data_IF_105163345170
#
_entry.id   IF_105163345170
#
_cell.length_a   1.000
_cell.length_b   1.000
_cell.length_c   1.000
_cell.angle_alpha   90.00
_cell.angle_beta   90.00
_cell.angle_gamma   90.00
#
_symmetry.space_group_name_H-M   'P 1'
#
loop_
_entity.id
_entity.type
_entity.pdbx_description
1 polymer ?
#
# COMPACT_ATOMS: atom_id res chain seq x y z
N UNK A 1 36.85 -15.16 26.61
CA UNK A 1 37.15 -13.99 26.31
C UNK A 1 35.75 -13.35 25.28
N UNK A 2 35.27 -12.21 25.64
CA UNK A 2 34.31 -11.99 25.36
C UNK A 2 34.42 -11.50 23.64
N UNK A 3 33.37 -12.00 22.57
CA UNK A 3 33.47 -12.24 21.55
C UNK A 3 32.12 -10.82 21.15
N UNK A 4 33.11 -10.46 19.57
CA UNK A 4 31.78 -9.74 19.25
C UNK A 4 30.52 -9.91 18.95
N UNK A 5 29.50 -9.00 19.35
CA UNK A 5 27.88 -9.61 18.98
C UNK A 5 27.36 -9.69 17.69
N UNK A 6 26.95 -10.75 17.23
CA UNK A 6 26.21 -10.91 15.35
C UNK A 6 24.85 -10.36 15.78
N UNK A 7 24.56 -9.05 15.06
CA UNK A 7 23.00 -8.78 14.51
C UNK A 7 23.15 -8.77 12.95
N UNK A 8 22.54 -9.90 12.00
CA UNK A 8 22.34 -10.10 10.67
C UNK A 8 23.83 -9.86 10.36
N UNK A 9 23.95 -8.67 9.24
CA UNK A 9 25.60 -8.61 9.11
C UNK A 9 25.93 -7.74 9.41
N UNK A 10 26.08 -6.96 10.75
CA UNK A 10 26.88 -6.05 11.51
C UNK A 10 26.93 -6.64 12.99
N UNK A 11 28.49 -6.49 12.88
CA UNK A 11 29.21 -6.89 14.23
C UNK A 11 29.48 -5.18 15.27
N UNK A 12 29.36 -5.64 16.88
CA UNK A 12 28.91 -4.80 17.75
C UNK A 12 30.36 -5.52 18.63
N UNK A 13 31.22 -4.46 18.88
CA UNK A 13 31.74 -4.32 20.33
C UNK A 13 31.44 -5.11 21.14
N UNK A 14 32.06 -6.00 21.71
CA UNK A 14 31.42 -6.40 23.55
C UNK A 14 31.64 -5.66 24.47
N UNK A 15 32.56 -4.56 24.34
CA UNK A 15 32.59 -4.10 25.74
C UNK A 15 31.96 -2.83 25.24
N UNK A 16 32.12 -2.07 24.67
CA UNK A 16 31.28 -0.58 24.25
C UNK A 16 29.83 -0.76 23.46
N UNK A 17 29.71 -1.33 22.99
CA UNK A 17 28.63 -1.57 22.00
C UNK A 17 28.61 -1.07 21.15
N UNK A 18 29.86 -0.34 20.26
CA UNK A 18 30.10 0.30 18.91
C UNK A 18 30.28 -0.95 18.08
N UNK A 19 29.42 -0.15 17.04
CA UNK A 19 29.52 -1.04 15.25
C UNK A 19 30.88 -0.95 15.26
N UNK A 20 31.59 -2.23 14.82
CA UNK A 20 32.61 -2.62 14.50
C UNK A 20 33.18 -2.20 12.79
N UNK A 21 33.80 -1.68 12.40
CA UNK A 21 34.13 -1.37 10.86
C UNK A 21 34.08 -2.82 10.16
N UNK A 22 33.96 -3.25 8.93
CA UNK A 22 34.75 -4.20 8.15
C UNK A 22 36.05 -3.90 7.91
N UNK A 23 36.44 -5.90 7.82
CA UNK A 23 38.11 -6.14 8.18
C UNK A 23 38.38 -5.79 6.12
N UNK A 24 39.51 -4.76 6.10
CA UNK A 24 40.18 -5.31 4.87
C UNK A 24 40.64 -6.24 4.80
N UNK A 25 40.94 -6.63 3.29
CA UNK A 25 41.70 -7.96 3.26
C UNK A 25 42.98 -7.81 3.28
N UNK A 26 43.67 -7.37 4.26
CA UNK A 26 45.23 -7.81 4.72
C UNK A 26 45.08 -7.59 6.37
N UNK A 27 43.84 -7.16 6.83
CA UNK A 27 43.99 -6.90 8.21
C UNK A 27 43.28 -8.39 8.84
N UNK A 28 44.02 -9.02 10.08
CA UNK A 28 43.33 -9.88 10.64
C UNK A 28 42.64 -9.62 11.96
N UNK A 29 42.91 -8.53 12.50
CA UNK A 29 41.75 -8.04 13.28
C UNK A 29 41.24 -6.32 13.34
N UNK A 30 40.56 -6.33 13.80
CA UNK A 30 39.49 -5.03 13.77
C UNK A 30 39.48 -4.51 14.99
N UNK A 31 40.28 -2.86 15.22
CA UNK A 31 40.22 -2.53 16.57
C UNK A 31 38.81 -1.46 16.77
N UNK A 32 38.10 -1.60 17.81
CA UNK A 32 37.13 -0.89 17.97
C UNK A 32 37.43 0.93 18.19
N UNK A 33 37.21 1.76 17.77
CA UNK A 33 37.48 3.03 17.76
C UNK A 33 37.16 4.15 19.17
N UNK A 34 36.09 3.32 19.69
CA UNK A 34 35.99 3.97 21.28
C UNK A 34 35.98 3.06 21.67
N UNK A 35 36.45 1.76 22.03
CA UNK A 35 37.04 1.58 23.28
C UNK A 35 38.64 1.18 23.12
N UNK A 36 39.35 0.86 21.56
CA UNK A 36 40.17 0.30 21.88
C UNK A 36 40.13 -1.53 21.64
N UNK A 37 38.91 -1.86 21.34
CA UNK A 37 39.10 -3.58 21.92
C UNK A 37 39.17 -3.77 20.46
N UNK A 38 40.67 -5.04 20.39
CA UNK A 38 40.29 -5.67 19.93
C UNK A 38 39.99 -7.33 18.60
N UNK A 39 39.09 -7.37 17.41
CA UNK A 39 38.38 -8.37 17.51
C UNK A 39 38.91 -9.21 16.24
N UNK A 40 38.93 -10.36 16.15
CA UNK A 40 39.63 -11.16 14.76
C UNK A 40 39.07 -10.34 14.07
N UNK A 41 39.42 -10.82 12.58
CA UNK A 41 38.48 -10.65 11.15
C UNK A 41 37.33 -11.25 10.75
N UNK A 42 38.23 -12.87 11.38
CA UNK A 42 37.77 -14.09 11.24
C UNK A 42 35.65 -14.12 11.99
N UNK A 43 35.50 -13.57 12.91
CA UNK A 43 34.35 -12.68 13.50
C UNK A 43 33.36 -12.69 11.94
N UNK A 44 33.71 -11.98 11.19
CA UNK A 44 32.76 -11.44 9.74
C UNK A 44 32.56 -12.66 8.65
N UNK A 45 33.18 -14.16 9.07
CA UNK A 45 33.38 -15.49 7.98
C UNK A 45 32.31 -15.51 8.54
N UNK A 46 31.63 -16.56 7.23
CA UNK A 46 29.95 -17.08 7.49
C UNK A 46 28.98 -16.56 7.53
N UNK A 47 28.93 -15.11 7.36
CA UNK A 47 27.88 -14.14 7.79
C UNK A 47 26.73 -14.39 6.50
N UNK A 48 25.99 -15.43 6.55
CA UNK A 48 24.92 -15.39 5.33
C UNK A 48 23.68 -14.48 5.48
N UNK A 49 23.73 -13.45 4.54
CA UNK A 49 22.63 -12.54 4.23
C UNK A 49 21.43 -13.24 3.38
N UNK A 50 19.96 -13.22 3.65
CA UNK A 50 19.08 -13.44 2.90
C UNK A 50 18.26 -12.17 2.83
N UNK A 51 18.42 -11.66 1.20
CA UNK A 51 17.68 -10.51 1.40
C UNK A 51 16.46 -11.41 0.43
N UNK A 52 15.14 -10.98 0.23
CA UNK A 52 13.80 -11.18 -0.79
C UNK A 52 13.60 -9.61 -1.08
N UNK A 53 12.70 -9.97 -2.23
CA UNK A 53 12.55 -9.17 -3.13
C UNK A 53 11.23 -8.56 -2.58
N UNK A 54 10.30 -7.28 -2.62
CA UNK A 54 9.17 -6.97 -1.93
C UNK A 54 7.88 -7.52 -2.22
N UNK A 55 7.02 -8.31 -2.18
CA UNK A 55 6.33 -8.87 -2.16
C UNK A 55 4.89 -7.55 -3.47
N UNK A 56 5.54 -6.47 -3.44
CA UNK A 56 5.19 -5.85 -4.72
C UNK A 56 5.86 -4.89 -5.37
N UNK A 57 7.43 -5.53 -5.56
CA UNK A 57 8.49 -4.42 -6.18
C UNK A 57 7.97 -4.50 -7.69
N UNK A 58 7.24 -5.77 -7.99
CA UNK A 58 7.00 -6.44 -9.44
C UNK A 58 5.40 -6.24 -9.80
N UNK A 59 4.40 -5.48 -9.77
CA UNK A 59 3.45 -5.08 -10.34
C UNK A 59 2.74 -5.71 -11.61
N UNK A 60 2.59 -7.21 -12.04
CA UNK A 60 2.09 -8.05 -13.07
C UNK A 60 0.54 -8.35 -12.95
N UNK A 61 -0.16 -8.59 -14.30
CA UNK A 61 -1.03 -8.85 -14.41
C UNK A 61 -1.25 -10.65 -13.99
N UNK A 62 -0.08 -11.59 -13.80
CA UNK A 62 -0.44 -12.52 -13.21
C UNK A 62 0.10 -12.27 -11.90
N UNK A 63 0.71 -11.67 -11.35
CA UNK A 63 0.70 -11.57 -10.13
C UNK A 63 -0.18 -10.52 -9.29
N UNK A 64 -1.16 -9.86 -9.55
CA UNK A 64 -2.72 -9.75 -9.09
C UNK A 64 -3.33 -10.35 -9.07
N UNK A 65 -3.33 -11.61 -10.20
CA UNK A 65 -4.32 -13.08 -9.70
C UNK A 65 -3.96 -14.10 -9.04
N UNK A 66 -2.67 -13.61 -8.98
CA UNK A 66 -2.14 -14.11 -6.94
C UNK A 66 -2.42 -13.76 -5.58
N UNK A 67 -2.92 -12.48 -5.91
CA UNK A 67 -3.55 -11.83 -4.79
C UNK A 67 -4.65 -12.41 -4.81
N UNK A 68 -5.25 -12.56 -3.66
CA UNK A 68 -6.79 -13.46 -3.17
C UNK A 68 -7.99 -11.95 -3.62
N UNK A 69 -8.38 -12.16 -4.44
CA UNK A 69 -9.61 -10.88 -4.98
C UNK A 69 -10.23 -11.28 -3.94
N UNK A 70 -10.12 -10.53 -2.91
CA UNK A 70 -11.24 -9.94 -2.47
C UNK A 70 -11.65 -8.59 -3.47
N UNK A 71 -12.05 -9.02 -4.42
CA UNK A 71 -13.04 -7.82 -5.24
C UNK A 71 -13.85 -7.17 -4.10
N UNK A 72 -13.22 -6.34 -3.70
CA UNK A 72 -14.16 -5.04 -2.97
C UNK A 72 -14.95 -4.88 -4.28
N UNK A 73 -16.10 -5.57 -4.12
CA UNK A 73 -17.42 -4.95 -4.91
C UNK A 73 -17.39 -3.31 -4.64
N UNK A 74 -16.81 -2.76 -5.75
CA UNK A 74 -16.74 -1.21 -5.92
C UNK A 74 -18.43 -0.93 -5.90
N UNK A 75 -18.54 -0.47 -4.56
CA UNK A 75 -19.72 -0.69 -3.84
C UNK A 75 -21.24 -0.91 -4.93
N UNK A 76 -22.00 -1.79 -3.93
CA UNK A 76 -23.28 -2.14 -4.86
C UNK A 76 -23.73 -0.29 -4.61
N UNK A 77 -24.11 0.11 -5.74
CA UNK A 77 -23.93 1.70 -5.92
C UNK A 77 -24.59 2.58 -4.53
N UNK A 78 -24.00 3.02 -3.50
CA UNK A 78 -24.58 2.90 -1.99
C UNK A 78 -25.14 4.80 -2.14
N UNK A 79 -25.61 4.97 -3.13
CA UNK A 79 -26.50 6.56 -3.20
C UNK A 79 -27.24 6.54 -4.56
N UNK A 80 -27.67 4.91 -5.13
CA UNK A 80 -28.51 4.80 -5.89
C UNK A 80 -29.62 4.50 -5.26
N UNK A 81 -30.85 4.87 -5.35
CA UNK A 81 -32.35 4.48 -5.37
C UNK A 81 -32.89 4.34 -6.28
N UNK A 82 -34.06 3.77 -6.10
CA UNK A 82 -34.90 3.31 -7.36
C UNK A 82 -36.17 4.75 -7.17
N UNK A 83 -36.68 4.73 -8.63
CA UNK A 83 -37.41 6.23 -8.65
C UNK A 83 -38.71 5.88 -10.02
N UNK A 84 -39.63 6.09 -9.34
CA UNK A 84 -40.48 5.94 -10.30
C UNK A 84 -40.99 7.57 -11.74
N UNK A 85 -39.46 8.45 -11.66
CA UNK A 85 -39.95 9.72 -12.43
C UNK A 85 -39.71 8.52 -14.09
N UNK A 86 -40.28 9.47 -15.18
CA UNK A 86 -40.47 9.29 -16.63
C UNK A 86 -39.66 9.80 -17.22
N UNK A 87 -38.53 8.38 -17.79
CA UNK A 87 -37.44 9.34 -18.84
C UNK A 87 -38.27 9.94 -20.00
N UNK A 88 -37.41 11.11 -20.22
CA UNK A 88 -38.12 12.50 -20.65
C UNK A 88 -37.81 12.19 -22.81
N UNK A 89 -37.05 11.12 -22.85
CA UNK A 89 -36.76 10.80 -24.29
C UNK A 89 -36.98 9.17 -24.22
N UNK A 90 -37.43 7.95 -23.83
CA UNK A 90 -38.28 7.18 -23.85
C UNK A 90 -39.36 6.51 -23.42
N UNK A 91 -39.56 7.56 -22.64
CA UNK A 91 -41.10 7.82 -21.77
C UNK A 91 -41.68 6.30 -20.98
N UNK A 92 -40.52 5.55 -20.40
CA UNK A 92 -40.20 4.42 -19.41
C UNK A 92 -40.79 5.15 -18.20
N UNK A 93 -41.35 4.17 -17.33
CA UNK A 93 -41.41 4.93 -15.98
C UNK A 93 -40.78 4.23 -15.21
N UNK A 94 -39.42 4.77 -14.66
CA UNK A 94 -38.67 3.93 -13.57
C UNK A 94 -36.93 4.71 -13.57
N UNK A 95 -36.73 5.48 -13.22
CA UNK A 95 -35.10 5.56 -12.98
C UNK A 95 -34.12 5.48 -11.48
N UNK A 96 -33.15 5.57 -12.07
CA UNK A 96 -31.94 5.18 -10.77
C UNK A 96 -31.38 6.22 -10.61
N UNK A 97 -31.84 7.15 -9.32
CA UNK A 97 -31.57 8.53 -8.66
C UNK A 97 -30.33 8.34 -7.89
N UNK A 98 -29.71 9.48 -8.12
CA UNK A 98 -28.26 9.83 -7.19
C UNK A 98 -28.40 10.68 -6.68
N UNK A 99 -27.93 11.58 -4.93
CA UNK A 99 -27.98 12.60 -4.90
C UNK A 99 -26.73 12.95 -4.72
N UNK A 100 -26.62 14.12 -5.19
CA UNK A 100 -25.13 15.16 -5.12
C UNK A 100 -25.59 16.46 -5.04
N UNK A 101 -24.48 17.14 -3.49
CA UNK A 101 -24.74 18.57 -3.58
C UNK A 101 -23.80 19.61 -4.89
N UNK A 102 -24.22 20.13 -5.29
CA UNK A 102 -23.42 20.71 -6.39
C UNK A 102 -23.20 22.31 -5.99
N UNK A 103 -24.18 22.72 -5.10
CA UNK A 103 -23.68 24.16 -4.75
C UNK A 103 -23.75 24.51 -3.38
N UNK A 104 -24.05 25.81 -2.79
CA UNK A 104 -23.41 25.99 -1.41
C UNK A 104 -24.79 25.29 -0.75
N UNK A 105 -24.47 24.85 0.70
CA UNK A 105 -25.13 24.33 1.99
C UNK A 105 -26.78 24.97 2.31
N UNK A 106 -26.81 26.55 1.51
CA UNK A 106 -28.26 26.97 1.50
C UNK A 106 -29.16 26.37 0.27
N UNK A 107 -28.80 25.61 -0.52
CA UNK A 107 -29.79 25.32 -1.69
C UNK A 107 -29.65 23.76 -1.68
N UNK A 108 -30.69 23.65 -1.98
CA UNK A 108 -31.36 21.90 -2.33
C UNK A 108 -30.66 21.34 -3.12
N UNK A 109 -30.54 19.82 -2.74
CA UNK A 109 -29.77 18.76 -3.65
C UNK A 109 -30.11 18.61 -5.36
N UNK A 110 -29.38 18.52 -5.66
CA UNK A 110 -29.26 18.20 -7.43
C UNK A 110 -29.51 16.38 -7.61
N UNK A 111 -30.11 16.12 -8.07
CA UNK A 111 -30.84 14.66 -8.44
C UNK A 111 -30.32 13.90 -9.43
N UNK A 112 -29.30 13.26 -9.63
CA UNK A 112 -29.05 12.57 -10.88
C UNK A 112 -29.95 11.41 -11.92
N UNK A 113 -30.61 11.67 -12.15
CA UNK A 113 -31.25 10.18 -12.65
C UNK A 113 -30.79 9.76 -13.99
N UNK A 114 -30.64 8.10 -13.86
CA UNK A 114 -30.35 7.51 -15.12
C UNK A 114 -31.76 6.49 -15.74
N UNK A 115 -31.99 6.42 -16.99
CA UNK A 115 -33.13 5.49 -17.44
C UNK A 115 -32.80 4.20 -16.68
N UNK A 116 -33.84 3.79 -16.32
CA UNK A 116 -33.94 1.99 -15.50
C UNK A 116 -33.90 1.61 -17.11
N UNK A 117 -34.81 1.62 -18.17
CA UNK A 117 -34.65 0.42 -19.32
C UNK A 117 -33.25 0.61 -20.52
N UNK A 118 -32.92 2.03 -20.21
CA UNK A 118 -31.62 1.96 -21.28
C UNK A 118 -30.19 2.30 -20.47
N UNK A 119 -30.29 2.14 -19.49
CA UNK A 119 -29.19 2.99 -18.88
C UNK A 119 -28.32 4.08 -19.83
N UNK A 120 -28.75 4.75 -20.83
CA UNK A 120 -27.93 5.50 -21.29
C UNK A 120 -28.62 7.22 -21.10
N UNK A 121 -29.24 7.06 -21.12
CA UNK A 121 -30.37 8.56 -20.88
C UNK A 121 -30.16 9.19 -19.36
N UNK A 122 -29.37 9.97 -19.19
CA UNK A 122 -29.29 10.56 -17.78
C UNK A 122 -29.55 12.12 -17.97
N UNK A 123 -30.41 12.75 -16.98
CA UNK A 123 -30.56 13.93 -16.40
C UNK A 123 -30.47 14.17 -15.20
N UNK A 124 -30.90 15.58 -14.90
CA UNK A 124 -30.53 16.07 -13.85
C UNK A 124 -31.75 17.01 -13.29
N UNK A 125 -32.54 17.10 -11.73
CA UNK A 125 -33.37 17.80 -11.28
C UNK A 125 -33.13 18.39 -10.21
N UNK A 126 -32.76 19.92 -10.32
CA UNK A 126 -32.81 20.60 -8.71
C UNK A 126 -34.07 20.33 -8.25
N UNK A 127 -34.03 20.19 -6.79
CA UNK A 127 -34.80 20.35 -5.83
C UNK A 127 -34.64 21.74 -5.08
#
# INVERSE_FOLDING_TARGET
>A
MARAEQIGSLLFCPICGTLLDLPKDSEMTITCDQCGHDEPASSYENIKIRTQTHPDAFPSALRQKRKTQTKSHEGADLGTFESNEKCPVCGHLGAYGKDRQMRSADEGSTVFYACAADNRHTWRQNN
#
